data_IF_034199626154
#
_entry.id   IF_034199626154
#
_cell.length_a   1.000
_cell.length_b   1.000
_cell.length_c   1.000
_cell.angle_alpha   90.00
_cell.angle_beta   90.00
_cell.angle_gamma   90.00
#
_symmetry.space_group_name_H-M   'P 1'
#
loop_
_entity.id
_entity.type
_entity.pdbx_description
1 polymer ?
#
# COMPACT_ATOMS: atom_id res chain seq x y z
N UNK A 1 -15.42 6.07 4.22
CA UNK A 1 -13.66 6.56 3.56
C UNK A 1 -12.80 5.90 3.96
N UNK A 2 -12.15 5.88 4.84
CA UNK A 2 -10.56 4.85 5.14
C UNK A 2 -10.96 3.51 5.36
N UNK A 3 -12.47 3.17 6.08
CA UNK A 3 -12.44 1.61 6.28
C UNK A 3 -12.66 1.28 5.26
N UNK A 4 -12.76 1.85 4.14
CA UNK A 4 -13.45 1.51 2.70
C UNK A 4 -12.25 1.08 1.92
N UNK A 5 -11.09 2.22 1.92
CA UNK A 5 -10.01 1.58 1.13
C UNK A 5 -8.90 0.05 1.84
N UNK A 6 -9.16 0.18 2.91
CA UNK A 6 -8.97 -0.82 3.92
C UNK A 6 -9.27 -2.09 3.48
N UNK A 7 -10.62 -2.34 3.17
CA UNK A 7 -11.46 -3.24 2.81
C UNK A 7 -10.73 -3.78 1.55
N UNK A 8 -11.24 -2.81 0.91
CA UNK A 8 -10.88 -3.20 -1.00
C UNK A 8 -9.29 -3.32 -1.06
N UNK A 9 -8.13 -2.59 -0.15
CA UNK A 9 -7.01 -3.07 -0.70
C UNK A 9 -6.66 -4.44 0.14
N UNK A 10 -7.48 -5.06 1.55
CA UNK A 10 -7.41 -6.87 1.05
C UNK A 10 -7.88 -7.41 0.64
N UNK A 11 -9.00 -6.90 -0.44
CA UNK A 11 -9.01 -7.65 -1.48
C UNK A 11 -7.62 -8.18 -2.72
N UNK A 12 -6.85 -7.42 -2.76
CA UNK A 12 -5.57 -7.55 -3.14
C UNK A 12 -4.48 -8.09 -2.41
N UNK A 13 -4.69 -7.90 -0.99
CA UNK A 13 -3.46 -8.54 -0.41
C UNK A 13 -3.87 -8.63 1.15
N UNK A 14 -4.29 -10.55 0.80
CA UNK A 14 -5.47 -10.85 2.10
C UNK A 14 -4.84 -11.21 2.91
N UNK A 15 -3.41 -11.29 3.28
CA UNK A 15 -2.80 -11.16 4.26
C UNK A 15 -3.25 -10.05 5.42
N UNK A 16 -3.99 -9.64 6.24
CA UNK A 16 -3.42 -8.17 7.02
C UNK A 16 -1.57 -8.09 7.18
N UNK A 17 -1.08 -8.77 7.97
CA UNK A 17 0.37 -8.42 8.19
C UNK A 17 1.42 -8.15 6.86
N UNK A 18 1.17 -8.91 5.73
CA UNK A 18 1.74 -8.22 4.92
C UNK A 18 1.19 -6.54 4.12
N UNK A 19 -0.36 -6.46 4.13
CA UNK A 19 -0.88 -5.49 4.08
C UNK A 19 -0.53 -4.65 4.60
N UNK A 20 -0.41 -4.56 6.01
CA UNK A 20 0.29 -3.59 6.73
C UNK A 20 1.81 -3.20 6.52
N UNK A 21 2.57 -4.00 6.34
CA UNK A 21 3.62 -4.10 5.97
C UNK A 21 4.25 -3.07 4.89
N UNK A 22 3.38 -3.72 3.92
CA UNK A 22 3.44 -3.31 2.61
C UNK A 22 2.84 -1.63 2.80
N UNK A 23 1.58 -1.43 3.01
CA UNK A 23 0.77 0.19 3.34
C UNK A 23 2.11 0.85 3.83
N UNK A 24 2.70 0.64 5.29
CA UNK A 24 4.05 1.14 5.90
C UNK A 24 5.00 1.66 5.32
N UNK A 25 5.23 0.63 4.40
CA UNK A 25 7.01 1.18 3.49
C UNK A 25 6.26 2.18 2.07
N UNK A 26 5.46 1.79 1.66
CA UNK A 26 4.91 2.63 0.39
C UNK A 26 4.58 3.72 1.27
N UNK A 27 4.25 4.32 2.30
CA UNK A 27 4.18 5.78 3.01
C UNK A 27 4.79 6.29 3.66
N UNK A 28 6.06 5.52 4.21
CA UNK A 28 7.11 6.00 4.03
C UNK A 28 8.11 6.79 2.92
N UNK A 29 7.83 6.25 1.58
CA UNK A 29 8.22 6.45 0.17
C UNK A 29 7.75 7.70 -0.17
N UNK A 30 6.61 7.68 0.67
CA UNK A 30 5.51 9.15 -0.28
C UNK A 30 5.92 10.31 0.65
N UNK A 31 6.23 9.80 2.25
CA UNK A 31 6.57 11.20 2.99
C UNK A 31 7.89 11.22 2.94
N UNK A 32 9.09 10.48 2.29
CA UNK A 32 9.86 11.43 1.63
C UNK A 32 9.96 11.65 0.10
N UNK A 33 9.47 11.70 -0.66
CA UNK A 33 8.92 12.93 -1.82
C UNK A 33 8.83 11.65 -2.92
N UNK A 34 8.81 10.50 -2.98
CA UNK A 34 8.50 9.78 -4.15
C UNK A 34 7.12 10.16 -4.44
N UNK A 35 7.06 9.79 -5.84
CA UNK A 35 5.72 10.06 -6.77
C UNK A 35 4.90 9.06 -6.16
N UNK A 36 3.29 9.47 -6.09
CA UNK A 36 2.84 8.76 -6.42
C UNK A 36 2.21 7.78 -7.59
N UNK A 37 1.92 6.80 -7.98
CA UNK A 37 1.41 5.80 -8.81
C UNK A 37 0.05 6.19 -9.48
N UNK A 38 -0.73 7.12 -8.76
CA UNK A 38 -1.75 6.84 -8.92
C UNK A 38 -2.20 8.73 -8.77
N UNK A 39 -2.74 8.94 -9.92
CA UNK A 39 -3.47 10.64 -9.33
C UNK A 39 -4.80 10.72 -8.31
N UNK A 40 -4.79 11.71 -7.64
CA UNK A 40 -5.78 12.28 -7.18
C UNK A 40 -6.05 13.50 -6.90
N UNK A 41 -7.56 14.28 -7.08
CA UNK A 41 -7.71 15.29 -7.42
C UNK A 41 -7.76 15.90 -5.62
N UNK A 42 -8.24 14.99 -4.67
CA UNK A 42 -7.81 15.46 -3.38
C UNK A 42 -6.75 14.99 -2.74
N UNK A 43 -6.54 15.90 -1.70
CA UNK A 43 -5.06 15.66 -0.89
C UNK A 43 -5.19 14.76 0.53
N UNK A 44 -4.75 13.33 -0.30
CA UNK A 44 -4.64 12.23 0.73
C UNK A 44 -3.39 12.65 1.46
N UNK A 45 -4.33 11.41 2.78
CA UNK A 45 -2.49 11.12 3.59
C UNK A 45 -1.74 10.01 2.76
N UNK A 46 -0.43 9.95 2.69
CA UNK A 46 0.91 8.85 2.45
C UNK A 46 0.25 7.35 2.89
N UNK A 47 -0.35 7.22 3.72
CA UNK A 47 -1.25 5.95 3.81
C UNK A 47 -2.27 5.45 3.33
N UNK A 48 -3.56 6.84 2.70
CA UNK A 48 -4.29 6.41 2.15
C UNK A 48 -4.02 6.89 0.72
N UNK A 49 -3.43 6.98 0.02
CA UNK A 49 -2.80 6.90 -1.09
C UNK A 49 -2.14 5.76 -1.36
N UNK A 50 -1.15 5.08 -0.46
CA UNK A 50 -0.90 3.85 -0.56
C UNK A 50 -2.05 2.81 -0.47
N UNK A 51 -3.01 2.69 0.35
CA UNK A 51 -4.09 1.88 0.18
C UNK A 51 -4.80 2.06 -1.39
N UNK A 52 -4.48 3.09 -2.15
CA UNK A 52 -5.52 3.19 -3.49
C UNK A 52 -4.19 3.09 -4.52
N UNK A 53 -3.39 2.49 -4.25
CA UNK A 53 -2.46 2.77 -5.30
C UNK A 53 -2.56 0.73 -4.84
N UNK A 54 -2.32 -0.09 -4.05
CA UNK A 54 -2.97 -1.26 -4.26
C UNK A 54 -3.94 -1.72 -4.29
N UNK A 55 -5.36 -0.90 -4.42
CA UNK A 55 -5.94 -1.45 -4.80
C UNK A 55 -6.58 -1.13 -6.42
N UNK A 56 -5.76 -0.16 -6.72
CA UNK A 56 -5.34 -0.32 -8.18
C UNK A 56 -4.53 -1.29 -8.80
N UNK A 57 -3.97 -1.97 -7.57
CA UNK A 57 -2.59 -2.89 -8.60
C UNK A 57 -1.72 -2.38 -8.92
N UNK A 58 -1.42 -1.31 -8.38
CA UNK A 58 -0.31 -0.27 -8.69
C UNK A 58 1.21 -1.00 -8.19
N UNK A 59 0.99 -1.73 -6.71
CA UNK A 59 1.56 -2.00 -5.29
C UNK A 59 1.73 -4.03 -5.35
N UNK A 60 2.56 -4.27 -5.68
CA UNK A 60 2.60 -5.68 -5.10
C UNK A 60 3.72 -6.16 -4.37
N UNK A 61 3.78 -7.09 -3.65
CA UNK A 61 4.77 -7.75 -2.65
C UNK A 61 5.41 -9.20 -3.40
N UNK A 62 6.52 -9.03 -2.80
CA UNK A 62 6.86 -10.63 -3.11
C UNK A 62 7.71 -11.16 -1.43
N UNK A 63 7.30 -12.48 -1.00
CA UNK A 63 8.00 -13.16 -0.14
C UNK A 63 9.29 -12.90 -0.45
N UNK A 64 10.14 -12.96 0.19
CA UNK A 64 11.50 -13.58 0.44
C UNK A 64 11.23 -14.71 0.69
N UNK A 65 12.12 -15.95 0.30
CA UNK A 65 11.99 -17.01 0.35
C UNK A 65 13.27 -17.16 1.89
N UNK A 66 12.87 -17.66 3.33
CA UNK A 66 13.41 -17.50 4.23
C UNK A 66 14.48 -17.92 3.34
N UNK A 67 16.13 -17.61 3.88
CA UNK A 67 17.58 -18.10 3.73
C UNK A 67 17.76 -19.44 4.96
N UNK A 68 17.73 -20.51 4.61
CA UNK A 68 18.22 -21.68 4.94
C UNK A 68 19.50 -21.60 5.48
N UNK A 69 20.13 -21.57 6.36
CA UNK A 69 21.34 -21.35 7.07
C UNK A 69 21.69 -22.86 7.50
#
# INVERSE_FOLDING_TARGET
MRDDYLREAQKKITDPMILVNVVSRRAKQLKSGYKPLIESLERLSAEDMALREIMEGKITYQLSEPVED
#
